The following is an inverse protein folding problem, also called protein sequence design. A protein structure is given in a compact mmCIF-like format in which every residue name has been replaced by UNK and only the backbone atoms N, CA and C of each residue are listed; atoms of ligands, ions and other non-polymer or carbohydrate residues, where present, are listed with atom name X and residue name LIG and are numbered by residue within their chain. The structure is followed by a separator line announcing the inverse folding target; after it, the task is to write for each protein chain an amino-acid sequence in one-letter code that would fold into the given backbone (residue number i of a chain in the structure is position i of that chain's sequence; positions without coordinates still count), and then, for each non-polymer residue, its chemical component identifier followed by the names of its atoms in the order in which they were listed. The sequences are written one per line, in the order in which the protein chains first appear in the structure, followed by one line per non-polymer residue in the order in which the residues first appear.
data_IF_269579205904
#
_entry.id   IF_269579205904
#
_cell.length_a   1.000
_cell.length_b   1.000
_cell.length_c   1.000
_cell.angle_alpha   90.00
_cell.angle_beta   90.00
_cell.angle_gamma   90.00
#
_symmetry.space_group_name_H-M   'P 1'
#
loop_
_entity.id
_entity.type
_entity.pdbx_description
1 polymer ?
#
# COMPACT_ATOMS: atom_id res chain seq x y z
N UNK A 1 11.65 16.78 -7.08
CA UNK A 1 10.54 17.36 -7.27
C UNK A 1 10.24 18.67 -6.71
N UNK A 2 10.08 19.41 -7.82
CA UNK A 2 9.64 21.51 -7.76
C UNK A 2 8.74 21.64 -6.89
N UNK A 3 8.02 20.58 -5.76
CA UNK A 3 7.06 20.72 -5.37
C UNK A 3 7.52 20.46 -3.51
N UNK A 4 8.62 20.18 -3.19
CA UNK A 4 8.91 19.47 -1.53
C UNK A 4 8.48 20.20 -0.62
N UNK A 5 7.80 20.96 -0.61
CA UNK A 5 7.43 21.57 0.50
C UNK A 5 5.75 21.84 0.53
N UNK A 6 5.34 21.29 -0.71
CA UNK A 6 3.59 21.40 -0.23
C UNK A 6 3.20 19.91 -0.20
N UNK A 7 1.61 20.07 0.22
CA UNK A 7 1.04 18.90 0.51
C UNK A 7 0.72 18.14 -0.79
N UNK A 8 1.56 18.55 -1.71
CA UNK A 8 1.00 17.39 -3.23
C UNK A 8 2.17 16.16 -2.63
N UNK A 9 3.17 16.78 -1.90
CA UNK A 9 4.65 15.25 -0.90
C UNK A 9 3.54 14.69 -0.72
N UNK A 10 2.85 14.89 0.10
CA UNK A 10 2.17 13.67 0.68
C UNK A 10 0.89 12.64 0.01
N UNK A 11 0.20 13.83 -1.35
CA UNK A 11 -0.53 13.03 -1.75
C UNK A 11 0.29 11.83 -3.14
N UNK A 12 1.53 12.60 -3.38
CA UNK A 12 2.76 11.33 -4.15
C UNK A 12 2.91 10.05 -3.33
N UNK A 13 3.20 10.57 -1.97
CA UNK A 13 3.49 9.34 -1.04
C UNK A 13 2.09 7.95 -1.01
N UNK A 14 1.33 9.09 -1.02
CA UNK A 14 -0.10 7.93 -1.06
C UNK A 14 -0.62 7.48 -2.24
N UNK A 15 0.00 7.90 -3.56
CA UNK A 15 0.27 7.20 -4.65
C UNK A 15 1.04 5.90 -4.68
N UNK A 16 2.21 6.41 -4.27
CA UNK A 16 3.50 5.32 -4.00
C UNK A 16 3.47 4.54 -3.10
N UNK A 17 2.70 4.90 -2.25
CA UNK A 17 2.15 3.00 -1.05
C UNK A 17 1.38 2.77 -1.65
N UNK A 18 0.35 3.06 -1.93
CA UNK A 18 -0.85 1.95 -2.91
C UNK A 18 -0.24 1.09 -4.09
N UNK A 19 0.62 1.55 -5.29
CA UNK A 19 1.62 1.22 -5.63
C UNK A 19 2.49 -0.19 -5.25
N UNK A 20 2.81 0.17 -3.94
CA UNK A 20 3.53 -0.96 -3.31
C UNK A 20 2.80 -2.00 -2.68
N UNK A 21 1.56 -1.50 -2.15
CA UNK A 21 0.77 -2.30 -1.89
C UNK A 21 0.21 -3.23 -2.94
N UNK A 22 0.17 -2.67 -4.43
CA UNK A 22 -0.28 -3.81 -5.52
C UNK A 22 0.62 -4.42 -5.60
N UNK A 23 2.23 -4.32 -5.62
CA UNK A 23 3.20 -4.67 -6.34
C UNK A 23 3.23 -6.02 -4.93
N UNK A 24 2.57 -5.78 -3.48
CA UNK A 24 3.38 -6.73 -2.85
C UNK A 24 1.96 -7.86 -2.63
N UNK A 25 1.10 -7.13 -3.14
CA UNK A 25 -0.30 -7.91 -3.28
C UNK A 25 -0.49 -8.77 -4.40
N UNK A 26 0.38 -8.57 -5.50
CA UNK A 26 0.50 -9.45 -7.06
C UNK A 26 -0.42 -8.85 -8.15
N UNK A 27 -1.42 -7.57 -7.79
CA UNK A 27 -2.16 -6.77 -8.25
C UNK A 27 -1.58 -5.71 -8.93
N UNK A 28 -0.31 -5.45 -9.17
CA UNK A 28 0.25 -4.51 -9.98
C UNK A 28 0.71 -4.66 -11.47
N UNK A 29 0.02 -3.89 -12.34
CA UNK A 29 -0.22 -4.10 -13.60
C UNK A 29 1.07 -4.27 -14.21
N UNK A 30 2.05 -3.43 -14.01
CA UNK A 30 3.28 -2.90 -14.21
C UNK A 30 4.08 -4.14 -14.41
N UNK A 31 4.84 -4.17 -15.87
CA UNK A 31 5.54 -5.08 -16.18
C UNK A 31 6.88 -4.65 -16.58
N UNK A 32 7.69 -4.39 -15.74
CA UNK A 32 9.20 -3.92 -15.85
C UNK A 32 10.11 -4.35 -17.00
N UNK A 33 10.40 -5.57 -17.02
CA UNK A 33 10.50 -6.73 -18.31
C UNK A 33 10.11 -7.98 -18.16
N UNK A 34 10.28 -8.70 -18.71
CA UNK A 34 10.08 -10.23 -18.84
C UNK A 34 10.43 -10.95 -17.42
N UNK A 35 11.42 -11.18 -16.78
CA UNK A 35 11.42 -11.96 -16.01
C UNK A 35 11.09 -11.32 -14.43
N UNK A 36 10.62 -10.66 -14.21
CA UNK A 36 9.38 -9.68 -13.39
C UNK A 36 10.03 -10.21 -12.07
N UNK A 37 11.25 -10.09 -11.45
CA UNK A 37 12.16 -10.76 -10.56
C UNK A 37 11.50 -10.38 -9.37
N UNK A 38 10.85 -9.09 -9.21
CA UNK A 38 10.28 -8.73 -7.88
C UNK A 38 9.10 -9.57 -7.58
N UNK A 39 8.27 -10.29 -8.41
CA UNK A 39 7.10 -10.78 -8.33
C UNK A 39 7.50 -12.38 -7.88
N UNK A 40 8.34 -12.52 -8.93
CA UNK A 40 9.31 -13.94 -8.36
C UNK A 40 9.69 -14.27 -7.27
N UNK A 41 10.36 -13.07 -6.88
CA UNK A 41 10.87 -13.01 -5.11
C UNK A 41 9.89 -13.08 -4.25
N UNK A 42 8.63 -12.36 -4.60
CA UNK A 42 8.23 -12.15 -3.38
C UNK A 42 6.74 -13.53 -3.68
N UNK A 43 6.59 -14.60 -4.29
CA UNK A 43 5.98 -15.60 -4.56
C UNK A 43 7.15 -16.34 -3.58
N UNK A 44 8.07 -16.74 -3.91
CA UNK A 44 9.37 -17.19 -3.30
C UNK A 44 9.33 -17.05 -1.27
N UNK A 45 8.98 -16.18 -1.08
CA UNK A 45 8.68 -15.46 0.18
C UNK A 45 7.22 -15.79 0.86
N UNK A 46 6.29 -15.60 0.09
CA UNK A 46 5.24 -16.20 0.58
C UNK A 46 4.81 -17.57 0.64
N UNK A 47 5.46 -18.01 -0.42
CA UNK A 47 5.56 -19.61 0.00
C UNK A 47 6.20 -19.85 1.50
N UNK A 48 7.22 -19.28 1.74
CA UNK A 48 7.90 -19.87 2.88
C UNK A 48 7.16 -18.99 4.17
N UNK A 49 6.66 -18.17 4.02
CA UNK A 49 5.37 -17.49 4.81
C UNK A 49 4.21 -18.64 5.28
N UNK A 50 3.94 -18.86 4.17
CA UNK A 50 2.69 -20.20 4.06
C UNK A 50 3.21 -21.60 4.87
N UNK A 51 4.32 -22.19 4.12
CA UNK A 51 4.66 -23.49 5.06
C UNK A 51 5.23 -22.85 6.14
N UNK A 52 5.82 -21.92 6.91
CA UNK A 52 5.60 -21.17 8.42
C UNK A 52 4.44 -21.20 9.37
N UNK A 53 3.43 -21.80 8.62
CA UNK A 53 1.79 -21.09 9.30
C UNK A 53 1.82 -22.13 10.19
N UNK A 54 1.12 -21.63 11.34
CA UNK A 54 0.59 -22.91 12.27
C UNK A 54 -0.44 -23.63 11.72
N UNK A 55 -0.14 -25.13 12.10
CA UNK A 55 -1.65 -26.25 11.26
C UNK A 55 -2.87 -25.83 11.56
N UNK A 56 -3.18 -24.64 12.47
CA UNK A 56 -4.60 -24.07 12.55
C UNK A 56 -4.79 -22.98 12.08
N UNK A 57 -3.99 -22.18 11.03
CA UNK A 57 -3.69 -20.89 10.22
C UNK A 57 -3.79 -21.60 9.25
N UNK A 58 -2.64 -22.32 8.44
CA UNK A 58 -2.98 -23.17 7.07
C UNK A 58 -4.00 -23.14 6.64
N UNK A 59 -5.37 -23.57 7.17
CA UNK A 59 -6.54 -23.88 6.77
C UNK A 59 -7.79 -22.40 5.90
N UNK A 60 -7.29 -21.33 6.64
CA UNK A 60 -7.42 -19.92 6.39
C UNK A 60 -7.00 -19.57 5.48
N UNK A 61 -6.04 -20.02 5.21
CA UNK A 61 -5.17 -19.48 3.89
C UNK A 61 -4.89 -20.81 2.62
N UNK A 62 -6.10 -21.76 2.51
CA UNK A 62 -6.04 -22.65 1.66
C UNK A 62 -7.23 -22.59 0.91
N UNK A 63 -7.42 -22.85 -0.09
CA UNK A 63 -9.20 -22.74 -1.27
C UNK A 63 -9.62 -24.25 -1.17
N UNK A 64 -10.52 -24.32 -1.77
CA UNK A 64 -11.13 -25.62 -1.53
C UNK A 64 -11.05 -26.40 -2.18
N UNK A 65 -10.01 -26.40 -3.31
CA UNK A 65 -9.04 -27.27 -3.74
C UNK A 65 -7.77 -28.25 -2.91
N UNK A 66 -7.59 -27.52 -1.56
CA UNK A 66 -7.04 -27.96 -0.55
C UNK A 66 -5.36 -27.87 -1.47
N UNK A 67 -5.17 -26.28 -1.99
CA UNK A 67 -4.18 -25.48 -2.55
C UNK A 67 -4.06 -24.10 -1.75
N UNK A 68 -2.43 -23.84 -1.10
CA UNK A 68 -2.35 -22.67 -0.71
C UNK A 68 -2.84 -21.42 -1.51
N UNK A 69 -3.65 -20.91 -0.89
CA UNK A 69 -4.54 -19.17 -0.85
C UNK A 69 -3.72 -18.00 -0.49
N UNK A 70 -2.71 -18.04 -1.65
CA UNK A 70 -1.46 -16.81 -1.64
C UNK A 70 -2.12 -15.68 -1.70
N UNK A 71 -3.04 -15.30 -2.42
CA UNK A 71 -3.67 -13.76 -3.06
C UNK A 71 -4.31 -13.57 -1.19
N UNK A 72 -5.60 -14.32 -0.56
CA UNK A 72 -5.58 -14.31 0.59
C UNK A 72 -4.80 -13.54 1.12
N UNK A 73 -3.72 -14.94 1.71
CA UNK A 73 -2.26 -14.08 2.50
C UNK A 73 -1.64 -13.29 2.04
N UNK A 74 -1.54 -12.47 0.97
CA UNK A 74 -0.78 -11.69 0.67
C UNK A 74 -1.57 -9.93 1.07
N UNK A 75 -2.87 -10.56 0.66
CA UNK A 75 -3.91 -8.77 0.83
C UNK A 75 -4.29 -9.00 2.66
N UNK A 76 -4.15 -9.94 3.42
CA UNK A 76 -4.42 -9.92 4.99
C UNK A 76 -2.77 -9.32 5.06
N UNK A 77 -1.67 -9.99 4.56
CA UNK A 77 -0.44 -9.46 5.30
C UNK A 77 -0.47 -8.18 5.00
N UNK A 78 -0.61 -7.60 3.78
CA UNK A 78 -0.64 -6.37 3.44
C UNK A 78 -1.41 -5.27 4.39
N UNK A 79 -2.68 -5.99 4.70
CA UNK A 79 -4.19 -5.46 5.42
C UNK A 79 -3.45 -5.13 7.31
N UNK A 80 -2.46 -5.76 7.67
CA UNK A 80 -2.15 -5.96 8.72
C UNK A 80 -0.81 -5.01 8.97
N UNK A 81 0.08 -4.63 7.94
CA UNK A 81 1.74 -4.27 8.00
C UNK A 81 1.41 -2.50 7.50
N UNK A 82 0.26 -2.58 6.53
CA UNK A 82 0.23 -1.31 5.98
C UNK A 82 0.35 0.20 6.67
N UNK A 83 0.38 -0.23 7.96
CA UNK A 83 1.03 0.93 8.87
C UNK A 83 1.88 1.35 8.82
N UNK A 84 2.94 0.56 9.19
CA UNK A 84 4.24 0.42 9.22
C UNK A 84 5.16 0.39 7.75
N UNK A 85 4.17 0.17 7.15
CA UNK A 85 4.55 0.52 5.81
C UNK A 85 4.79 2.27 6.01
N UNK A 86 2.98 2.82 6.18
CA UNK A 86 3.28 4.43 5.72
C UNK A 86 4.11 4.68 6.83
N UNK A 87 4.31 4.52 7.66
CA UNK A 87 5.41 4.77 8.86
C UNK A 87 6.61 4.86 8.10
N UNK A 88 6.85 4.24 7.49
CA UNK A 88 8.53 4.51 7.27
C UNK A 88 8.31 4.68 5.47
N UNK A 89 7.11 4.98 4.95
CA UNK A 89 7.69 6.06 3.70
C UNK A 89 7.69 7.38 4.39
N UNK A 90 7.10 8.20 5.45
CA UNK A 90 6.36 9.06 5.87
C UNK A 90 7.87 10.10 6.03
N UNK A 91 8.47 8.72 7.11
CA UNK A 91 9.74 9.06 7.72
C UNK A 91 10.83 10.25 7.57
N UNK A 92 11.02 10.48 5.86
CA UNK A 92 11.31 12.18 5.68
C UNK A 92 10.54 12.71 4.67
N UNK A 93 9.20 12.90 5.37
CA UNK A 93 8.03 13.93 4.68
C UNK A 93 8.75 15.46 5.04
N UNK A 94 8.50 16.34 4.66
CA UNK A 94 8.86 17.57 5.30
C UNK A 94 7.65 17.81 6.65
N UNK A 95 7.76 18.86 7.36
CA UNK A 95 7.59 18.88 8.90
C UNK A 95 6.11 19.55 8.32
N UNK A 96 6.39 20.46 7.25
CA UNK A 96 5.02 21.01 6.55
C UNK A 96 3.93 20.60 6.31
N UNK A 97 4.53 19.22 5.77
CA UNK A 97 3.54 18.89 4.74
C UNK A 97 2.67 18.24 5.55
N UNK A 98 1.25 18.64 4.92
CA UNK A 98 -0.32 17.71 5.46
C UNK A 98 -1.19 16.86 4.39
N UNK A 99 -1.69 16.00 4.64
CA UNK A 99 -2.33 15.03 3.88
C UNK A 99 -3.92 15.80 3.59
N UNK A 100 -4.37 15.84 3.17
CA UNK A 100 -5.99 16.36 3.05
C UNK A 100 -6.97 15.13 3.48
N UNK A 101 -7.56 14.78 4.84
CA UNK A 101 -8.61 14.15 4.46
C UNK A 101 -10.26 14.75 4.72
N UNK A 102 -10.83 14.12 3.17
CA UNK A 102 -11.93 15.05 3.17
C UNK A 102 -13.13 14.35 4.00
N UNK A 103 -13.58 15.13 5.00
CA UNK A 103 -15.03 14.55 5.84
C UNK A 103 -15.81 14.81 5.17
N UNK A 104 -17.16 13.86 5.28
CA UNK A 104 -18.18 14.00 4.53
C UNK A 104 -18.91 14.94 5.25
N UNK A 105 -18.69 15.63 5.89
CA UNK A 105 -19.48 16.55 6.73
C UNK A 105 -18.88 18.18 6.72
N UNK A 106 -18.86 18.61 5.83
CA UNK A 106 -18.27 20.20 5.85
C UNK A 106 -17.48 20.75 6.15
N UNK A 107 -16.28 19.44 6.70
CA UNK A 107 -15.41 20.15 7.33
C UNK A 107 -14.02 19.50 6.95
N UNK A 108 -13.01 20.19 6.63
CA UNK A 108 -11.54 19.86 6.02
C UNK A 108 -10.60 19.36 7.26
N UNK A 109 -10.38 18.34 7.28
CA UNK A 109 -9.46 17.76 8.41
C UNK A 109 -8.09 17.45 7.65
N UNK A 110 -6.78 17.86 8.46
CA UNK A 110 -5.92 17.52 7.60
C UNK A 110 -5.04 16.30 8.72
N UNK A 111 -3.88 16.02 8.50
CA UNK A 111 -3.39 15.40 9.12
C UNK A 111 -2.34 15.96 9.87
N UNK A 112 -1.43 15.25 11.03
CA UNK A 112 -0.64 16.17 11.56
C UNK A 112 0.34 16.29 10.47
N UNK A 113 1.87 17.26 11.27
CA UNK A 113 3.23 17.40 10.56
C UNK A 113 3.65 16.16 9.99
N UNK A 114 4.74 16.03 8.44
CA UNK A 114 4.88 15.06 8.36
C UNK A 114 4.01 14.00 7.29
N UNK A 115 3.32 14.52 6.94
CA UNK A 115 1.92 13.96 6.15
C UNK A 115 1.53 13.10 6.82
N UNK A 116 1.13 12.74 8.54
CA UNK A 116 1.00 12.37 10.01
C UNK A 116 1.54 10.86 10.00
N UNK A 117 3.53 11.20 9.94
CA UNK A 117 4.23 10.40 10.65
C UNK A 117 3.96 10.16 11.78
N UNK A 118 4.13 8.92 12.16
CA UNK A 118 3.53 8.30 14.19
C UNK A 118 2.34 8.43 14.16
N UNK A 119 1.18 8.97 13.41
CA UNK A 119 -0.20 8.30 13.60
C UNK A 119 -0.20 7.29 13.39
N UNK A 120 -1.20 6.33 14.60
CA UNK A 120 -1.65 4.80 14.58
C UNK A 120 -1.93 4.28 13.27
N UNK A 121 -3.10 5.29 12.70
CA UNK A 121 -3.62 5.24 11.53
C UNK A 121 -2.76 5.79 10.19
N UNK A 122 -3.52 4.71 8.63
CA UNK A 122 -3.12 5.38 7.44
C UNK A 122 -4.05 6.24 7.27
N UNK A 123 -2.99 7.22 6.61
CA UNK A 123 -4.35 8.23 6.19
C UNK A 123 -4.84 8.68 5.13
N UNK A 124 -4.66 7.42 4.52
CA UNK A 124 -5.09 7.06 3.09
C UNK A 124 -5.98 5.92 2.83
N UNK A 125 -6.87 5.76 1.79
CA UNK A 125 -7.54 4.30 1.39
C UNK A 125 -7.16 4.14 -0.49
N UNK A 126 -5.99 5.00 -0.56
CA UNK A 126 -6.17 4.56 -2.32
C UNK A 126 -5.58 3.33 -2.24
N UNK A 127 -4.60 2.71 -1.55
CA UNK A 127 -4.13 0.76 -1.49
C UNK A 127 -5.44 -0.01 -1.53
N UNK A 128 -6.73 0.59 -1.60
CA UNK A 128 -7.90 -0.14 -1.99
C UNK A 128 -8.94 -0.04 -3.13
N UNK A 129 -7.85 1.38 -3.62
CA UNK A 129 -8.88 1.68 -4.74
C UNK A 129 -8.01 1.11 -6.26
N UNK A 130 -9.06 0.65 -6.83
CA UNK A 130 -8.13 0.55 -8.51
C UNK A 130 -6.89 0.33 -9.05
N UNK A 131 -5.96 0.55 -9.37
CA UNK A 131 -4.55 0.73 -9.69
C UNK A 131 -5.14 1.45 -11.27
N UNK A 132 -5.59 0.93 -11.65
CA UNK A 132 -6.38 2.05 -13.25
C UNK A 132 -6.83 3.39 -12.78
N UNK A 133 -7.48 3.36 -11.77
CA UNK A 133 -8.43 4.85 -11.78
C UNK A 133 -7.36 5.70 -11.02
N UNK A 134 -6.52 5.23 -10.18
CA UNK A 134 -4.97 5.64 -9.47
C UNK A 134 -4.38 6.52 -10.68
N UNK A 135 -3.62 5.79 -11.36
CA UNK A 135 -3.04 6.33 -12.38
C UNK A 135 -3.78 7.42 -13.15
N UNK A 136 -4.74 6.82 -13.71
CA UNK A 136 -5.68 7.89 -14.94
C UNK A 136 -6.21 9.11 -13.80
N UNK A 137 -6.03 8.92 -12.83
CA UNK A 137 -6.68 10.38 -11.95
C UNK A 137 -4.89 11.17 -11.55
N UNK A 138 -4.13 10.64 -11.47
CA UNK A 138 -2.35 11.09 -11.49
C UNK A 138 -2.11 11.75 -13.51
N UNK A 139 -2.35 10.80 -14.03
CA UNK A 139 -2.36 11.30 -15.21
C UNK A 139 -2.85 12.50 -15.92
N UNK A 140 -4.27 13.01 -14.87
CA UNK A 140 -5.08 14.46 -15.30
C UNK A 140 -4.30 15.14 -14.20
N UNK A 141 -3.80 15.14 -13.70
CA UNK A 141 -2.95 16.25 -12.69
C UNK A 141 -1.78 16.56 -13.08
N UNK A 142 -1.16 15.76 -13.42
CA UNK A 142 0.54 16.29 -14.31
C UNK A 142 -0.10 17.05 -15.57
#
# INVERSE_FOLDING_TARGET
HPHKETSEVCTALARSFADIGDIVRGKDMFKPNPQDKVQEGLKVVFQKIYEGLNGNEKPHYTNDRGLADYVKLREDWWTINRDQVWKAITCFAPKNAHYFIKSSVRDQTFSNEYCGHGEHEVLTNLDYVPQYLRWFEEWAED
#
